data_IF_554455015606
#
_entry.id   IF_554455015606
#
_cell.length_a   1.000
_cell.length_b   1.000
_cell.length_c   1.000
_cell.angle_alpha   90.00
_cell.angle_beta   90.00
_cell.angle_gamma   90.00
#
_symmetry.space_group_name_H-M   'P 1'
#
loop_
_entity.id
_entity.type
_entity.pdbx_description
1 polymer ?
#
# COMPACT_ATOMS: atom_id res chain seq x y z
N UNK A 1 24.64 -11.29 -5.29
CA UNK A 1 23.19 -11.24 -4.20
C UNK A 1 22.69 -11.50 -4.87
N UNK A 2 22.58 -11.85 -6.58
CA UNK A 2 21.57 -13.06 -7.10
C UNK A 2 21.54 -14.25 -6.18
N UNK A 3 22.08 -14.61 -6.20
CA UNK A 3 22.63 -16.35 -5.74
C UNK A 3 21.90 -16.45 -4.07
N UNK A 4 21.95 -15.45 -3.02
CA UNK A 4 20.80 -15.78 -2.22
C UNK A 4 19.78 -15.79 -2.12
N UNK A 5 19.12 -14.65 -3.13
CA UNK A 5 17.62 -14.98 -3.65
C UNK A 5 17.20 -15.97 -3.48
N UNK A 6 18.05 -16.45 -5.13
CA UNK A 6 17.59 -17.55 -5.68
C UNK A 6 17.66 -18.90 -5.14
N UNK A 7 18.24 -18.88 -4.05
CA UNK A 7 18.49 -19.89 -2.59
C UNK A 7 17.59 -20.12 -1.85
N UNK A 8 17.27 -18.49 -1.45
CA UNK A 8 16.03 -18.19 -0.35
C UNK A 8 14.95 -19.05 -1.19
N UNK A 9 14.42 -18.57 -2.17
CA UNK A 9 13.14 -19.22 -2.84
C UNK A 9 12.61 -20.51 -2.61
N UNK A 10 13.97 -21.40 -2.46
CA UNK A 10 13.73 -22.92 -2.58
C UNK A 10 13.48 -23.28 -0.88
N UNK A 11 14.35 -22.55 0.22
CA UNK A 11 14.41 -22.84 1.51
C UNK A 11 13.19 -22.76 2.29
N UNK A 12 12.52 -23.80 3.00
CA UNK A 12 11.42 -23.26 3.98
C UNK A 12 11.53 -22.19 5.06
N UNK A 13 10.42 -21.36 5.09
CA UNK A 13 10.90 -20.18 6.35
C UNK A 13 9.71 -19.29 5.80
N UNK A 14 9.51 -18.10 6.86
CA UNK A 14 8.58 -17.32 7.21
C UNK A 14 8.33 -16.00 6.07
N UNK A 15 9.37 -16.04 4.82
CA UNK A 15 9.50 -15.10 3.74
C UNK A 15 8.78 -15.89 2.69
N UNK A 16 8.68 -17.15 2.34
CA UNK A 16 7.26 -17.88 1.86
C UNK A 16 6.15 -17.72 1.69
N UNK A 17 5.76 -16.72 2.85
CA UNK A 17 4.39 -16.39 3.41
C UNK A 17 4.26 -15.20 3.09
N UNK A 18 5.56 -14.40 2.08
CA UNK A 18 5.24 -12.66 1.85
C UNK A 18 4.43 -12.79 0.53
N UNK A 19 4.79 -13.89 -0.29
CA UNK A 19 4.10 -13.29 -1.73
C UNK A 19 2.73 -13.42 -1.52
N UNK A 20 1.94 -14.87 -0.60
CA UNK A 20 0.66 -14.80 -0.37
C UNK A 20 -0.07 -13.87 0.41
N UNK A 21 0.64 -12.84 1.46
CA UNK A 21 0.05 -11.75 2.13
C UNK A 21 0.00 -10.72 1.15
N UNK A 22 1.08 -10.45 0.68
CA UNK A 22 0.75 -9.48 -0.30
C UNK A 22 0.07 -9.30 -1.51
N UNK A 23 -0.03 -10.75 -1.88
CA UNK A 23 -1.03 -11.34 -3.32
C UNK A 23 -2.70 -11.07 -2.57
N UNK A 24 -3.08 -10.97 -0.77
CA UNK A 24 -4.31 -11.49 -0.27
C UNK A 24 -4.52 -9.39 -0.33
N UNK A 25 -3.68 -8.94 0.32
CA UNK A 25 -3.57 -7.17 -0.05
C UNK A 25 -3.97 -6.49 -1.11
N UNK A 26 -3.59 -6.77 -2.24
CA UNK A 26 -3.50 -6.77 -3.50
C UNK A 26 -4.56 -6.94 -3.93
N UNK A 27 -5.57 -8.13 -3.66
CA UNK A 27 -6.60 -8.40 -3.65
C UNK A 27 -8.04 -7.57 -3.05
N UNK A 28 -7.66 -7.45 -1.69
CA UNK A 28 -8.18 -6.35 -0.64
C UNK A 28 -7.93 -5.11 -1.92
N UNK A 29 -7.06 -4.31 -2.20
CA UNK A 29 -7.23 -3.22 -2.84
C UNK A 29 -7.83 -3.11 -4.53
N UNK A 30 -8.09 -4.22 -5.28
CA UNK A 30 -8.44 -4.39 -6.13
C UNK A 30 -10.26 -4.25 -5.83
N UNK A 31 -10.83 -4.59 -4.83
CA UNK A 31 -11.60 -4.87 -4.62
C UNK A 31 -12.35 -3.43 -4.36
N UNK A 32 -11.73 -2.53 -3.54
CA UNK A 32 -12.19 -1.09 -3.30
C UNK A 32 -11.77 -0.17 -4.46
N UNK A 33 -10.98 -0.74 -5.55
CA UNK A 33 -10.76 0.13 -6.89
C UNK A 33 -12.14 -0.09 -7.72
N UNK A 34 -12.25 -1.34 -7.75
CA UNK A 34 -13.86 -1.78 -8.23
C UNK A 34 -15.08 -0.84 -7.78
N UNK A 35 -15.14 -0.98 -6.73
CA UNK A 35 -16.00 -0.56 -5.64
C UNK A 35 -16.01 1.36 -6.07
N UNK A 36 -14.93 1.82 -5.58
CA UNK A 36 -14.80 3.36 -6.21
C UNK A 36 -14.83 3.58 -7.38
N UNK A 37 -14.16 2.69 -8.77
CA UNK A 37 -14.82 3.08 -9.75
C UNK A 37 -16.47 3.15 -10.17
N UNK A 38 -17.41 1.96 -9.64
CA UNK A 38 -18.81 1.95 -10.12
C UNK A 38 -19.45 2.94 -9.53
N UNK A 39 -19.12 3.90 -8.37
CA UNK A 39 -19.99 5.12 -7.74
C UNK A 39 -19.01 6.15 -8.07
N UNK A 40 -17.82 6.31 -9.00
CA UNK A 40 -16.98 7.60 -9.08
C UNK A 40 -17.69 8.38 -9.79
N UNK A 41 -17.41 10.18 -8.92
CA UNK A 41 -18.41 11.11 -9.39
C UNK A 41 -16.86 11.88 -9.81
N UNK A 42 -17.18 12.32 -11.26
CA UNK A 42 -15.89 13.30 -11.75
C UNK A 42 -15.25 14.67 -10.71
N UNK A 43 -16.73 15.45 -10.41
CA UNK A 43 -16.94 16.43 -9.53
C UNK A 43 -16.32 16.40 -8.23
N UNK A 44 -16.62 15.57 -7.63
CA UNK A 44 -16.32 15.06 -6.33
C UNK A 44 -15.24 13.50 -5.75
N UNK A 45 -14.58 13.83 -6.20
CA UNK A 45 -13.56 12.39 -5.69
C UNK A 45 -13.55 12.44 -4.27
N UNK A 46 -13.50 11.58 -3.65
CA UNK A 46 -13.87 11.07 -2.59
C UNK A 46 -12.31 10.54 -1.33
N UNK A 47 -11.18 10.03 -2.69
CA UNK A 47 -10.12 9.56 -1.99
C UNK A 47 -9.14 9.42 -3.05
N UNK A 48 -8.15 8.98 -2.93
CA UNK A 48 -6.74 8.96 -3.53
C UNK A 48 -7.06 7.65 -4.48
N UNK A 49 -8.21 6.71 -4.36
CA UNK A 49 -8.42 6.18 -5.73
C UNK A 49 -8.76 6.78 -6.55
N UNK A 50 -10.05 7.78 -6.04
CA UNK A 50 -10.78 8.18 -7.61
C UNK A 50 -10.40 9.35 -8.02
N UNK A 51 -9.34 9.97 -7.45
CA UNK A 51 -8.10 10.78 -8.06
C UNK A 51 -7.33 10.08 -8.99
N UNK A 52 -6.83 9.21 -8.74
CA UNK A 52 -6.01 7.97 -9.91
C UNK A 52 -6.85 8.06 -10.85
N UNK A 53 -8.02 7.46 -10.31
CA UNK A 53 -9.02 7.01 -11.56
C UNK A 53 -9.50 8.49 -12.70
N UNK A 54 -9.50 9.15 -12.25
CA UNK A 54 -9.84 10.32 -13.03
C UNK A 54 -8.70 10.86 -13.63
N UNK A 55 -7.51 10.21 -13.00
CA UNK A 55 -6.39 11.24 -13.82
C UNK A 55 -5.82 10.12 -14.98
N UNK A 56 -6.12 8.70 -14.97
CA UNK A 56 -6.26 7.81 -15.98
C UNK A 56 -7.13 8.14 -16.86
N UNK A 57 -8.90 8.44 -16.77
CA UNK A 57 -9.37 8.30 -17.96
C UNK A 57 -8.87 10.55 -18.92
N UNK A 58 -7.82 11.15 -18.11
CA UNK A 58 -7.49 12.65 -18.06
C UNK A 58 -6.66 11.60 -19.31
N UNK A 59 -5.89 10.73 -18.90
CA UNK A 59 -4.90 10.33 -19.88
C UNK A 59 -4.87 9.10 -20.95
N UNK A 60 -5.95 8.58 -20.97
CA UNK A 60 -6.45 7.60 -21.71
C UNK A 60 -5.71 7.34 -22.84
N UNK A 61 -5.96 8.84 -23.93
CA UNK A 61 -4.82 8.79 -25.53
C UNK A 61 -4.02 8.62 -25.24
N UNK A 62 -2.82 8.46 -24.09
CA UNK A 62 -1.39 8.65 -23.87
C UNK A 62 -1.12 7.09 -23.49
N UNK A 63 -0.27 5.72 -24.71
CA UNK A 63 0.07 5.19 -24.26
C UNK A 63 1.00 4.77 -23.41
N UNK A 64 1.94 5.89 -23.24
CA UNK A 64 2.75 5.50 -22.39
C UNK A 64 2.37 6.46 -21.22
N UNK A 65 1.47 6.51 -20.43
CA UNK A 65 1.13 6.92 -19.46
C UNK A 65 1.33 6.01 -18.08
N UNK A 66 1.75 6.60 -17.24
CA UNK A 66 2.13 5.52 -16.07
C UNK A 66 0.34 5.06 -15.05
N UNK A 67 -0.52 6.00 -15.71
CA UNK A 67 -1.69 6.04 -15.04
C UNK A 67 -2.25 4.40 -15.71
N UNK A 68 -2.00 3.78 -14.90
CA UNK A 68 -3.05 2.16 -15.37
C UNK A 68 -3.79 1.28 -14.35
N UNK A 69 -4.44 0.53 -14.38
CA UNK A 69 -5.01 -0.28 -13.25
C UNK A 69 -3.82 -0.77 -11.96
N UNK A 70 -2.30 -1.39 -13.32
CA UNK A 70 -1.95 -1.95 -12.19
C UNK A 70 -0.86 -0.88 -11.13
N UNK A 71 -0.51 -0.27 -11.35
CA UNK A 71 0.27 1.20 -11.07
C UNK A 71 -0.67 1.68 -10.01
N UNK A 72 -2.08 1.80 -10.24
CA UNK A 72 -3.22 2.25 -9.37
C UNK A 72 -2.82 1.10 -7.82
N UNK A 73 -3.48 0.22 -8.19
CA UNK A 73 -3.58 -0.97 -6.99
C UNK A 73 -1.56 -1.03 -6.41
N UNK A 74 -0.65 -1.18 -6.99
CA UNK A 74 0.38 -1.11 -6.73
C UNK A 74 0.82 0.24 -5.60
N UNK A 75 0.67 1.52 -6.05
CA UNK A 75 0.47 2.38 -5.68
C UNK A 75 0.06 2.41 -4.35
N UNK A 76 -1.55 2.29 -4.07
CA UNK A 76 -2.07 2.47 -3.00
C UNK A 76 -1.80 1.41 -2.11
N UNK A 77 -1.58 -0.01 -2.59
CA UNK A 77 -0.42 -0.63 -1.55
C UNK A 77 0.65 -0.38 -0.84
N UNK A 78 1.49 0.33 -1.50
CA UNK A 78 2.47 1.20 -0.95
C UNK A 78 2.19 2.11 0.12
N UNK A 79 1.04 3.05 -0.06
CA UNK A 79 0.92 4.04 0.55
C UNK A 79 0.41 3.14 1.87
N UNK A 80 -0.44 1.69 1.91
CA UNK A 80 -1.25 1.58 3.26
C UNK A 80 -0.04 0.69 3.93
N UNK A 81 1.23 0.37 3.31
CA UNK A 81 2.35 -0.43 3.97
C UNK A 81 3.01 0.59 4.94
N UNK A 82 3.40 1.86 4.37
CA UNK A 82 4.36 2.63 4.76
C UNK A 82 3.51 3.96 5.74
N UNK A 83 2.29 3.98 5.27
CA UNK A 83 1.72 4.45 7.04
C UNK A 83 1.15 3.67 7.76
N UNK A 84 0.87 2.31 7.48
CA UNK A 84 0.33 1.79 8.71
C UNK A 84 1.26 1.13 9.72
N UNK A 85 2.21 0.36 9.21
CA UNK A 85 3.15 -0.08 10.21
C UNK A 85 4.62 1.09 10.70
N UNK A 86 4.74 1.65 10.18
CA UNK A 86 5.64 2.76 10.49
C UNK A 86 5.35 3.61 11.89
N UNK A 87 4.02 4.05 11.40
CA UNK A 87 3.12 5.02 12.06
C UNK A 87 2.86 4.02 13.92
N UNK A 88 2.35 2.70 13.02
CA UNK A 88 2.12 1.91 14.46
C UNK A 88 3.29 2.00 15.40
N UNK A 89 4.21 1.42 14.50
CA UNK A 89 5.24 1.32 15.58
C UNK A 89 6.06 2.68 16.37
N UNK A 90 6.21 3.22 15.90
CA UNK A 90 6.24 4.56 16.38
C UNK A 90 5.83 5.17 17.58
N UNK A 91 4.48 5.07 17.29
CA UNK A 91 3.58 5.37 18.45
C UNK A 91 3.93 4.05 19.75
N UNK A 92 3.77 3.04 18.88
CA UNK A 92 4.20 1.67 20.36
C UNK A 92 5.16 2.31 20.98
N UNK A 93 6.65 2.38 20.54
CA UNK A 93 7.91 2.84 20.90
C UNK A 93 7.91 4.12 21.47
N UNK A 94 7.43 4.96 20.89
CA UNK A 94 6.82 6.42 21.19
C UNK A 94 6.23 6.33 22.66
N UNK A 95 5.02 5.64 22.77
CA UNK A 95 4.25 5.49 24.26
C UNK A 95 5.00 4.77 25.47
N UNK A 96 5.81 3.53 24.61
CA UNK A 96 6.77 2.48 25.74
C UNK A 96 8.00 3.57 26.44
N UNK A 97 8.27 4.41 25.64
CA UNK A 97 9.53 5.18 26.08
C UNK A 97 8.82 6.12 27.19
N UNK A 98 7.72 6.83 26.92
CA UNK A 98 7.16 7.76 27.64
C UNK A 98 6.65 7.05 29.18
N UNK A 99 6.32 5.90 29.47
CA UNK A 99 6.48 4.98 30.00
C UNK A 99 7.42 5.05 31.26
N UNK A 100 8.69 4.82 30.27
CA UNK A 100 9.79 4.82 31.02
C UNK A 100 10.51 5.65 31.63
N UNK A 101 10.24 6.49 30.84
CA UNK A 101 11.22 8.14 31.50
C UNK A 101 9.40 9.11 31.85
N UNK A 102 8.76 9.23 33.25
CA UNK A 102 7.55 9.73 33.64
C UNK A 102 7.90 11.10 33.43
N UNK A 103 9.32 11.43 33.73
CA UNK A 103 9.76 12.87 33.81
C UNK A 103 9.77 13.77 32.84
N UNK A 104 10.11 12.53 31.32
CA UNK A 104 9.60 13.40 30.37
C UNK A 104 8.02 13.87 29.69
N UNK A 105 7.38 12.98 30.67
CA UNK A 105 6.14 12.83 30.24
C UNK A 105 5.17 14.26 30.65
N UNK A 106 5.77 14.96 31.66
CA UNK A 106 5.20 16.07 32.53
C UNK A 106 5.14 17.46 32.02
#
# INVERSE_FOLDING_TARGET
>A
YEMGETLLKHLPGPHTKIPRLLARMRSFIARRVRKNAETLEPGLPRDFIDCFLLQMEKEKDNPSSAFNTENLELTTLNLFFAGTETVSSTLRYGFLMLMKHPDVQG
#
